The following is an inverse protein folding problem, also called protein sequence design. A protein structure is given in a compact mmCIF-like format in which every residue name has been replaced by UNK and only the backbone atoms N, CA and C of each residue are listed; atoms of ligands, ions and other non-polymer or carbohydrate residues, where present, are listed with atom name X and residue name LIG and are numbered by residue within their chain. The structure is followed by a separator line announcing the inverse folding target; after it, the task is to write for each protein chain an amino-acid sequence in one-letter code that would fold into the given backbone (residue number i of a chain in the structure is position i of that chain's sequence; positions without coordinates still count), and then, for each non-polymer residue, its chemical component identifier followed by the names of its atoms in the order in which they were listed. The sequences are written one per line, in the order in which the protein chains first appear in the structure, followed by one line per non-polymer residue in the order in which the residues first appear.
data_IF_175028684759
#
_entry.id   IF_175028684759
#
_cell.length_a   1.000
_cell.length_b   1.000
_cell.length_c   1.000
_cell.angle_alpha   90.00
_cell.angle_beta   90.00
_cell.angle_gamma   90.00
#
_symmetry.space_group_name_H-M   'P 1'
#
loop_
_entity.id
_entity.type
_entity.pdbx_description
1 polymer ?
#
# COMPACT_ATOMS: atom_id res chain seq x y z
N UNK A 1 -11.16 26.81 52.18
CA UNK A 1 -12.16 25.75 51.86
C UNK A 1 -11.58 25.26 49.96
N UNK A 2 -10.73 24.35 49.97
CA UNK A 2 -10.35 24.14 48.73
C UNK A 2 -11.04 23.13 48.23
N UNK A 3 -11.03 23.51 46.67
CA UNK A 3 -10.92 22.64 45.73
C UNK A 3 -11.23 23.66 44.37
N UNK A 4 -9.60 23.06 43.38
CA UNK A 4 -9.37 23.88 42.18
C UNK A 4 -9.82 22.94 41.27
N UNK A 5 -10.19 23.64 39.91
CA UNK A 5 -10.18 22.91 38.34
C UNK A 5 -9.74 23.84 37.55
N UNK A 6 -8.83 23.68 37.28
CA UNK A 6 -8.02 24.07 35.38
C UNK A 6 -7.88 23.49 34.41
N UNK A 7 -8.38 23.46 33.43
CA UNK A 7 -7.99 23.81 32.11
C UNK A 7 -8.32 22.65 31.49
N UNK A 8 -8.93 23.43 30.20
CA UNK A 8 -9.21 22.45 29.05
C UNK A 8 -7.75 21.86 28.39
N UNK A 9 -7.46 20.92 27.98
CA UNK A 9 -6.24 20.45 27.58
C UNK A 9 -6.05 21.19 25.73
N UNK A 10 -5.51 21.91 25.82
CA UNK A 10 -4.87 22.54 24.53
C UNK A 10 -3.80 21.42 24.44
N UNK A 11 -4.20 20.61 23.82
CA UNK A 11 -3.40 19.55 23.79
C UNK A 11 -3.07 19.87 21.96
N UNK A 12 -1.99 21.15 22.08
CA UNK A 12 -1.09 20.91 20.94
C UNK A 12 -0.35 19.96 20.52
N UNK A 13 -0.74 19.11 19.83
CA UNK A 13 -0.11 17.57 19.16
C UNK A 13 1.06 18.71 18.17
N UNK A 14 2.05 18.54 18.63
CA UNK A 14 2.91 18.69 17.21
C UNK A 14 2.47 17.43 16.35
N UNK A 15 1.75 18.00 14.77
CA UNK A 15 2.10 16.94 13.84
C UNK A 15 3.29 16.50 14.15
N UNK A 16 3.23 15.11 14.26
CA UNK A 16 4.80 13.94 13.87
C UNK A 16 4.80 14.40 12.36
N UNK A 17 5.03 15.03 11.74
CA UNK A 17 5.62 14.85 10.49
C UNK A 17 6.05 13.72 10.22
N UNK A 18 5.81 13.37 8.85
CA UNK A 18 6.29 11.79 8.42
C UNK A 18 7.39 11.17 8.91
N UNK A 19 7.65 10.28 10.07
CA UNK A 19 8.74 9.80 10.67
C UNK A 19 9.50 9.21 9.86
N UNK A 20 9.70 9.30 8.70
CA UNK A 20 10.35 8.08 7.71
C UNK A 20 11.30 7.50 9.08
N UNK A 21 10.87 6.22 9.21
CA UNK A 21 11.45 5.53 10.23
C UNK A 21 12.43 5.17 9.79
N UNK A 22 14.01 5.09 10.15
CA UNK A 22 14.47 4.45 8.98
C UNK A 22 14.69 2.56 9.51
N UNK A 23 14.23 2.86 10.19
CA UNK A 23 13.78 1.02 11.23
C UNK A 23 12.61 0.64 10.76
N UNK A 24 12.02 0.92 9.52
CA UNK A 24 10.91 0.44 8.26
C UNK A 24 11.56 -0.36 7.76
N UNK A 25 11.59 -2.03 7.75
CA UNK A 25 12.18 -2.67 7.11
C UNK A 25 11.43 -2.31 5.77
N UNK A 26 12.62 -2.26 4.82
CA UNK A 26 11.86 -1.67 3.55
C UNK A 26 11.15 -2.40 2.82
N UNK A 27 10.12 -2.03 1.45
CA UNK A 27 9.11 -2.82 1.73
C UNK A 27 8.96 -4.05 1.45
N UNK A 28 8.79 -4.80 1.87
CA UNK A 28 8.71 -6.43 1.97
C UNK A 28 7.91 -6.99 0.74
N UNK A 29 8.84 -8.00 0.41
CA UNK A 29 8.58 -8.67 -0.42
C UNK A 29 7.09 -8.88 -0.85
N UNK A 30 6.88 -9.23 -0.23
CA UNK A 30 4.92 -9.13 -0.33
C UNK A 30 4.08 -7.71 -1.19
N UNK A 31 5.06 -6.11 -0.23
CA UNK A 31 4.68 -5.01 -0.67
C UNK A 31 5.11 -4.86 -1.99
N UNK A 32 5.96 -5.28 -2.72
CA UNK A 32 6.63 -5.15 -3.68
C UNK A 32 6.03 -6.03 -5.04
N UNK A 33 5.45 -7.29 -4.11
CA UNK A 33 5.18 -8.05 -5.30
C UNK A 33 3.30 -7.53 -5.08
N UNK A 34 2.77 -7.05 -4.38
CA UNK A 34 1.32 -6.77 -4.17
C UNK A 34 1.87 -5.17 -5.55
N UNK A 35 2.56 -4.10 -5.67
CA UNK A 35 2.95 -3.26 -6.27
C UNK A 35 2.83 -3.74 -7.77
N UNK A 36 3.73 -4.52 -7.97
CA UNK A 36 3.72 -5.09 -9.57
C UNK A 36 2.74 -5.78 -9.64
N UNK A 37 1.81 -6.74 -8.85
CA UNK A 37 0.36 -7.11 -9.30
C UNK A 37 -0.62 -5.81 -9.64
N UNK A 38 -0.42 -5.09 -8.74
CA UNK A 38 -1.63 -3.92 -8.80
C UNK A 38 -1.40 -2.76 -9.81
N UNK A 39 -0.13 -2.73 -10.44
CA UNK A 39 0.29 -2.71 -11.57
C UNK A 39 0.19 -3.02 -13.10
N UNK A 40 0.57 -3.98 -12.83
CA UNK A 40 -0.08 -4.51 -14.38
C UNK A 40 -1.35 -5.16 -14.50
N UNK A 41 -2.28 -5.07 -13.15
CA UNK A 41 -3.81 -5.39 -13.14
C UNK A 41 -4.81 -3.87 -13.84
N UNK A 42 -3.96 -3.01 -13.48
CA UNK A 42 -4.38 -1.50 -13.70
C UNK A 42 -3.86 -1.49 -15.53
N UNK A 43 -2.41 -2.04 -15.83
CA UNK A 43 -2.54 -1.89 -17.38
C UNK A 43 -3.61 -2.68 -18.11
N UNK A 44 -3.87 -3.89 -17.42
CA UNK A 44 -4.81 -4.95 -18.04
C UNK A 44 -6.39 -3.80 -18.48
N UNK A 45 -6.68 -3.52 -16.87
CA UNK A 45 -7.69 -2.76 -17.29
C UNK A 45 -7.85 -1.72 -17.88
N UNK A 46 -6.89 -0.95 -18.25
CA UNK A 46 -6.62 0.44 -18.78
C UNK A 46 -6.99 -0.33 -20.65
N UNK A 47 -6.07 -1.06 -20.95
CA UNK A 47 -6.45 -1.68 -22.54
C UNK A 47 -8.02 -2.50 -22.27
N UNK A 48 -8.22 -2.60 -21.51
CA UNK A 48 -10.09 -2.60 -21.89
C UNK A 48 -11.27 -1.87 -21.63
N UNK A 49 -10.42 -0.21 -21.47
CA UNK A 49 -11.06 0.80 -20.62
C UNK A 49 -11.43 0.39 -19.79
N UNK A 50 -11.54 -0.07 -18.59
CA UNK A 50 -11.99 -0.20 -17.46
C UNK A 50 -13.27 -1.13 -17.19
N UNK A 51 -13.36 -1.71 -17.98
CA UNK A 51 -14.62 -2.28 -18.42
C UNK A 51 -15.21 -3.19 -16.75
N UNK A 52 -16.50 -2.91 -16.26
CA UNK A 52 -16.62 -3.90 -15.14
C UNK A 52 -17.37 -5.21 -14.57
N UNK A 53 -16.62 -6.04 -14.06
CA UNK A 53 -16.70 -7.12 -13.91
C UNK A 53 -15.76 -8.34 -14.46
N UNK A 54 -14.13 -7.91 -15.05
CA UNK A 54 -12.91 -7.60 -14.92
C UNK A 54 -11.91 -7.83 -14.06
N UNK A 55 -12.44 -7.26 -13.33
CA UNK A 55 -11.82 -6.74 -12.24
C UNK A 55 -10.31 -7.84 -11.21
N UNK A 56 -11.40 -8.78 -10.99
CA UNK A 56 -10.67 -9.96 -10.88
C UNK A 56 -10.03 -10.91 -11.33
N UNK A 57 -10.41 -11.05 -12.67
CA UNK A 57 -9.22 -11.46 -13.60
C UNK A 57 -8.31 -11.08 -14.15
N UNK A 58 -8.04 -9.47 -14.45
CA UNK A 58 -7.23 -8.72 -14.63
C UNK A 58 -6.40 -9.04 -13.22
N UNK A 59 -6.88 -8.76 -12.26
CA UNK A 59 -5.58 -9.24 -10.95
C UNK A 59 -5.05 -10.45 -11.13
N UNK A 60 -5.80 -11.73 -11.15
CA UNK A 60 -5.37 -12.94 -11.48
C UNK A 60 -4.33 -13.10 -12.81
N UNK A 61 -4.86 -12.45 -13.46
CA UNK A 61 -3.83 -12.87 -14.58
C UNK A 61 -2.48 -11.25 -13.97
N UNK A 62 -2.12 -10.68 -13.79
CA UNK A 62 -1.44 -10.28 -13.25
C UNK A 62 -0.72 -10.21 -12.42
N UNK A 63 -1.17 -11.57 -10.83
CA UNK A 63 -0.62 -12.44 -10.48
C UNK A 63 -0.40 -12.66 -10.63
N UNK A 64 -0.44 -13.80 -11.63
CA UNK A 64 0.22 -15.05 -12.45
C UNK A 64 1.42 -14.61 -13.00
N UNK A 65 1.24 -13.31 -13.41
CA UNK A 65 2.80 -12.80 -14.91
C UNK A 65 3.41 -12.32 -13.64
N UNK A 66 3.44 -11.69 -13.02
CA UNK A 66 4.28 -11.60 -11.92
C UNK A 66 4.90 -12.48 -11.15
N UNK A 67 3.94 -13.75 -10.77
CA UNK A 67 4.91 -14.61 -10.51
C UNK A 67 6.08 -15.44 -11.41
N UNK A 68 5.44 -15.07 -11.90
CA UNK A 68 6.14 -16.29 -13.51
C UNK A 68 7.42 -14.99 -13.98
N UNK A 69 7.26 -14.07 -13.67
CA UNK A 69 8.63 -12.75 -14.38
C UNK A 69 9.67 -13.26 -12.76
N UNK A 70 9.52 -13.65 -11.41
CA UNK A 70 10.11 -13.44 -10.46
C UNK A 70 10.50 -15.18 -10.42
N UNK A 71 9.59 -16.11 -10.56
CA UNK A 71 10.58 -17.27 -10.92
C UNK A 71 11.23 -17.55 -11.67
N UNK A 72 11.34 -16.62 -12.91
CA UNK A 72 12.38 -16.26 -14.16
C UNK A 72 13.19 -15.53 -13.51
N UNK A 73 13.70 -14.53 -12.92
CA UNK A 73 14.33 -13.80 -12.53
C UNK A 73 15.33 -14.33 -11.47
N UNK A 74 15.26 -15.81 -10.73
CA UNK A 74 16.44 -16.59 -9.86
C UNK A 74 16.57 -17.17 -10.05
N UNK A 75 17.60 -18.10 -11.63
CA UNK A 75 18.03 -18.63 -12.20
C UNK A 75 19.35 -18.09 -13.18
#
# INVERSE_FOLDING_TARGET
MANPSPQPATRSEPFPGPRLSLDDPGPSFEAELMRRISECAYLKAEQRGFEPGHEMDDWLAAEAEVRAALASEGN
#
